data_IF_823713282597
#
_entry.id   IF_823713282597
#
_cell.length_a   1.000
_cell.length_b   1.000
_cell.length_c   1.000
_cell.angle_alpha   90.00
_cell.angle_beta   90.00
_cell.angle_gamma   90.00
#
_symmetry.space_group_name_H-M   'P 1'
#
loop_
_entity.id
_entity.type
_entity.pdbx_description
1 polymer ?
#
# COMPACT_ATOMS: atom_id res chain seq x y z
N UNK A 1 11.12 0.52 -15.83
CA UNK A 1 10.81 0.82 -14.02
C UNK A 1 12.19 1.72 -13.67
N UNK A 2 12.34 2.66 -13.39
CA UNK A 2 13.27 3.29 -13.21
C UNK A 2 14.21 2.51 -12.16
N UNK A 3 15.64 2.68 -12.20
CA UNK A 3 16.69 1.84 -11.12
C UNK A 3 16.52 1.55 -9.54
N UNK A 4 15.41 3.18 -9.24
CA UNK A 4 15.86 2.86 -7.86
C UNK A 4 14.30 2.01 -7.39
N UNK A 5 13.19 1.60 -8.59
CA UNK A 5 12.02 0.48 -8.51
C UNK A 5 12.56 -0.42 -8.65
N UNK A 6 13.53 -0.94 -8.93
CA UNK A 6 13.42 -2.51 -9.21
C UNK A 6 14.25 -2.80 -7.69
N UNK A 7 15.03 -2.06 -6.87
CA UNK A 7 16.05 -2.70 -5.79
C UNK A 7 14.42 -2.45 -4.50
N UNK A 8 13.53 -1.51 -4.58
CA UNK A 8 12.50 -1.90 -4.14
C UNK A 8 11.60 -2.91 -3.71
N UNK A 9 11.32 -3.39 -4.74
CA UNK A 9 10.28 -5.09 -5.08
C UNK A 9 11.25 -5.81 -5.31
N UNK A 10 12.44 -6.21 -5.18
CA UNK A 10 13.30 -6.87 -5.54
C UNK A 10 13.19 -8.14 -4.64
N UNK A 11 12.82 -8.20 -3.79
CA UNK A 11 12.02 -9.21 -2.65
C UNK A 11 10.73 -9.98 -3.03
N UNK A 12 9.88 -8.81 -3.61
CA UNK A 12 8.84 -9.74 -3.71
C UNK A 12 8.86 -10.34 -5.47
N UNK A 13 9.69 -9.46 -6.25
CA UNK A 13 9.84 -9.99 -7.57
C UNK A 13 10.92 -11.72 -7.55
N UNK A 14 11.65 -11.85 -6.93
CA UNK A 14 12.24 -13.32 -6.49
C UNK A 14 11.00 -13.95 -6.13
N UNK A 15 9.46 -13.50 -5.73
CA UNK A 15 8.80 -14.96 -5.26
C UNK A 15 8.29 -16.10 -6.53
N UNK A 16 8.42 -17.06 -5.94
CA UNK A 16 8.06 -18.05 -7.46
C UNK A 16 6.51 -17.83 -7.90
N UNK A 17 6.45 -17.46 -9.06
CA UNK A 17 5.50 -17.57 -9.64
C UNK A 17 4.29 -15.79 -9.24
N UNK A 18 5.55 -14.84 -8.90
CA UNK A 18 4.87 -13.51 -9.08
C UNK A 18 5.50 -12.73 -10.17
N UNK A 19 7.22 -12.78 -10.26
CA UNK A 19 7.96 -11.72 -11.50
C UNK A 19 7.29 -10.85 -11.67
N UNK A 20 8.21 -10.07 -12.51
CA UNK A 20 7.93 -8.82 -13.50
C UNK A 20 6.58 -8.42 -13.96
N UNK A 21 5.60 -9.05 -14.42
CA UNK A 21 4.55 -9.17 -15.23
C UNK A 21 3.10 -9.08 -13.93
N UNK A 22 3.54 -9.58 -12.87
CA UNK A 22 2.68 -9.38 -11.41
C UNK A 22 2.76 -7.83 -10.81
N UNK A 23 4.17 -7.94 -11.18
CA UNK A 23 4.38 -6.81 -10.21
C UNK A 23 4.07 -5.05 -11.32
N UNK A 24 4.41 -5.47 -12.63
CA UNK A 24 3.42 -4.66 -13.61
C UNK A 24 1.80 -4.10 -13.13
N UNK A 25 1.44 -5.22 -13.24
CA UNK A 25 0.07 -5.45 -12.81
C UNK A 25 -0.28 -4.57 -12.01
N UNK A 26 0.64 -4.66 -10.52
CA UNK A 26 0.09 -4.02 -9.74
C UNK A 26 0.11 -2.42 -10.17
N UNK A 27 1.21 -2.08 -10.51
CA UNK A 27 1.46 -0.80 -10.90
C UNK A 27 0.12 -0.10 -11.84
N UNK A 28 0.09 -0.65 -12.47
CA UNK A 28 -0.95 -0.23 -13.30
C UNK A 28 -2.70 -0.52 -12.60
N UNK A 29 -2.36 -1.13 -11.59
CA UNK A 29 -3.68 -1.35 -11.00
C UNK A 29 -4.20 0.29 -10.38
N UNK A 30 -5.31 0.30 -9.77
CA UNK A 30 -5.93 1.19 -9.37
C UNK A 30 -6.68 0.68 -8.25
N UNK A 31 -6.87 1.33 -7.14
CA UNK A 31 -7.69 1.26 -5.86
C UNK A 31 -8.20 1.96 -4.73
N UNK A 32 -9.57 1.76 -4.28
CA UNK A 32 -9.92 2.82 -3.71
C UNK A 32 -10.00 1.98 -2.24
N UNK A 33 -9.83 2.48 -1.10
CA UNK A 33 -9.70 2.34 0.32
C UNK A 33 -10.67 3.65 0.76
N UNK A 34 -11.63 2.69 1.22
CA UNK A 34 -12.45 3.91 1.93
C UNK A 34 -12.54 3.27 4.03
N UNK A 35 -12.27 4.00 4.60
CA UNK A 35 -11.64 4.52 5.64
C UNK A 35 -9.97 4.16 5.82
N UNK A 36 -9.69 4.97 6.60
CA UNK A 36 -7.76 4.88 6.95
C UNK A 36 -8.01 4.81 8.20
N UNK A 37 -8.99 4.01 9.07
CA UNK A 37 -8.94 3.54 10.27
C UNK A 37 -8.39 2.83 10.61
N UNK A 38 -9.30 1.67 11.66
CA UNK A 38 -8.34 0.98 12.39
C UNK A 38 -7.81 -0.68 11.09
N UNK A 39 -8.74 -0.80 10.56
CA UNK A 39 -8.48 -1.62 9.14
C UNK A 39 -7.86 -0.90 8.16
N UNK A 40 -7.86 0.27 7.71
CA UNK A 40 -7.31 0.88 6.58
C UNK A 40 -6.20 0.96 6.78
N UNK A 41 -5.14 1.60 7.97
CA UNK A 41 -4.17 1.87 8.32
C UNK A 41 -2.88 0.81 8.15
N UNK A 42 -3.52 -0.77 8.47
CA UNK A 42 -2.61 -1.88 7.74
C UNK A 42 -2.65 -1.96 6.16
N UNK A 43 -4.13 -2.02 5.90
CA UNK A 43 -4.65 -2.02 4.24
C UNK A 43 -3.68 -1.18 3.42
N UNK A 44 -3.40 -0.24 3.69
CA UNK A 44 -3.15 0.95 2.73
C UNK A 44 -1.26 1.08 3.03
N UNK A 45 -0.94 0.41 4.15
CA UNK A 45 0.40 0.05 4.80
C UNK A 45 0.92 -1.08 3.56
N UNK A 46 0.22 -2.07 3.45
CA UNK A 46 0.53 -3.31 2.54
C UNK A 46 0.46 -2.84 1.19
N UNK A 47 -0.66 -2.12 0.64
CA UNK A 47 -1.15 -1.78 -0.82
C UNK A 47 -0.13 -0.90 -1.35
N UNK A 48 0.33 0.24 -0.83
CA UNK A 48 1.17 0.72 -0.64
C UNK A 48 2.95 -0.04 -0.91
N UNK A 49 3.11 -0.68 -0.04
CA UNK A 49 4.67 -1.36 -0.10
C UNK A 49 4.29 -2.33 -0.99
N UNK A 50 3.25 -2.98 -1.46
CA UNK A 50 3.43 -4.10 -2.57
C UNK A 50 3.26 -3.15 -4.12
N UNK A 51 3.18 -2.08 -4.22
CA UNK A 51 3.16 -1.23 -5.36
C UNK A 51 2.18 -0.77 -5.88
N UNK A 52 1.07 -0.99 -5.88
CA UNK A 52 0.00 -0.16 -6.25
C UNK A 52 0.06 1.28 -7.03
N UNK A 53 -0.34 1.39 -8.11
CA UNK A 53 0.22 2.76 -8.92
C UNK A 53 -0.32 4.02 -8.16
N UNK A 54 -1.76 3.16 -8.26
CA UNK A 54 -3.15 4.43 -7.27
C UNK A 54 -3.84 3.73 -6.47
N UNK A 55 -3.74 5.09 -5.27
CA UNK A 55 -4.20 4.38 -4.42
C UNK A 55 -5.07 5.39 -3.98
N UNK A 56 -6.59 5.23 -4.11
CA UNK A 56 -7.25 6.33 -4.10
C UNK A 56 -7.94 6.19 -2.10
N UNK A 57 -7.63 6.86 -1.11
CA UNK A 57 -8.14 7.19 0.36
C UNK A 57 -9.44 8.11 0.49
N UNK A 58 -10.11 7.28 0.98
CA UNK A 58 -11.48 7.94 0.95
C UNK A 58 -12.00 8.05 2.98
N UNK A 59 -11.34 9.32 3.78
CA UNK A 59 -12.09 8.94 5.21
C UNK A 59 -12.59 10.51 5.31
N UNK A 60 -13.57 10.51 6.23
CA UNK A 60 -13.92 12.00 6.78
C UNK A 60 -13.94 12.22 8.43
N UNK A 61 -13.39 11.11 8.92
CA UNK A 61 -12.47 11.73 10.40
C UNK A 61 -11.28 12.15 9.93
N UNK A 62 -11.17 12.82 11.81
CA UNK A 62 -9.90 13.49 12.02
C UNK A 62 -8.91 12.39 12.88
N UNK A 63 -7.61 12.08 12.54
CA UNK A 63 -6.58 11.57 13.37
C UNK A 63 -6.94 12.49 15.40
N UNK A 64 -6.97 11.08 15.99
CA UNK A 64 -7.25 11.61 17.34
C UNK A 64 -5.96 10.59 18.46
N UNK A 65 -5.80 11.35 19.50
CA UNK A 65 -4.85 10.32 20.34
C UNK A 65 -5.24 9.20 20.72
N UNK A 66 -6.47 9.18 21.13
CA UNK A 66 -7.89 7.56 21.12
C UNK A 66 -7.83 6.62 20.42
N UNK A 67 -6.95 6.51 18.83
CA UNK A 67 -7.03 6.35 17.88
C UNK A 67 -5.55 5.47 17.05
N UNK A 68 -4.66 6.07 17.88
CA UNK A 68 -3.35 5.54 17.97
C UNK A 68 -2.66 4.53 17.95
N UNK A 69 -3.48 3.82 18.93
CA UNK A 69 -2.73 2.63 19.33
C UNK A 69 -3.17 1.34 18.30
N UNK A 70 -4.34 1.67 17.56
CA UNK A 70 -4.95 0.91 16.39
C UNK A 70 -4.93 1.34 14.37
N UNK A 71 -4.60 2.41 14.65
CA UNK A 71 -4.49 3.73 13.52
C UNK A 71 -3.33 3.59 13.26
N UNK A 72 -2.01 2.26 13.29
CA UNK A 72 -0.80 2.97 13.03
C UNK A 72 -0.05 3.50 11.78
N UNK A 73 -1.23 3.92 10.86
CA UNK A 73 -0.64 4.68 9.58
C UNK A 73 -0.50 6.35 9.68
N UNK A 74 -0.97 6.54 11.55
CA UNK A 74 -1.10 7.97 11.57
C UNK A 74 0.24 8.22 13.03
N UNK A 75 1.15 7.51 13.06
CA UNK A 75 2.23 7.41 13.91
C UNK A 75 3.60 7.20 13.60
#
# INVERSE_FOLDING_TARGET
MTPSSEDRYARQLALSGFGYPKQQALRDAHVSVVGAGGLGSPVLLYLAGAGIGHLNIIDDDQVALVNLHRQIIHS
#
